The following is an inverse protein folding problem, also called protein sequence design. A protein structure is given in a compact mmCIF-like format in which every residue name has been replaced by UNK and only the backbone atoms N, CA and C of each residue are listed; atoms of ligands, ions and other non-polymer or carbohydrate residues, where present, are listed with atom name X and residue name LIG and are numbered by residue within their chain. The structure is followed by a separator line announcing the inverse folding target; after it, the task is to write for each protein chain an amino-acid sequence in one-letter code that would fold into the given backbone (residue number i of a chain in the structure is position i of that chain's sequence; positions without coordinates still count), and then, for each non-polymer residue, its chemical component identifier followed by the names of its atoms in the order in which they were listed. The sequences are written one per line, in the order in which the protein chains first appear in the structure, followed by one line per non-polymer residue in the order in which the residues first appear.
data_IF_577232114419
#
_entry.id   IF_577232114419
#
_cell.length_a   1.000
_cell.length_b   1.000
_cell.length_c   1.000
_cell.angle_alpha   90.00
_cell.angle_beta   90.00
_cell.angle_gamma   90.00
#
_symmetry.space_group_name_H-M   'P 1'
#
loop_
_entity.id
_entity.type
_entity.pdbx_description
1 polymer ?
#
# COMPACT_ATOMS: atom_id res chain seq x y z
N UNK A 1 12.61 -31.27 33.23
CA UNK A 1 12.28 -29.99 32.41
C UNK A 1 10.52 -29.86 32.00
N UNK A 2 9.82 -30.98 31.84
CA UNK A 2 8.07 -30.52 31.77
C UNK A 2 7.54 -29.97 32.94
N UNK A 3 8.30 -30.38 33.90
CA UNK A 3 7.42 -29.35 35.43
C UNK A 3 8.33 -28.40 35.83
N UNK A 4 8.78 -27.74 35.20
CA UNK A 4 9.56 -26.28 35.20
C UNK A 4 8.24 -25.70 34.27
N UNK A 5 7.64 -26.40 32.96
CA UNK A 5 6.57 -25.36 32.12
C UNK A 5 5.51 -25.65 32.85
N UNK A 6 4.85 -26.36 33.93
CA UNK A 6 3.84 -26.23 34.71
C UNK A 6 3.80 -25.40 35.64
N UNK A 7 5.15 -24.51 35.74
CA UNK A 7 4.87 -23.87 36.85
C UNK A 7 3.97 -22.46 36.61
N UNK A 8 3.04 -21.82 37.51
CA UNK A 8 1.81 -21.17 37.54
C UNK A 8 2.22 -19.78 36.75
N UNK A 9 3.45 -19.60 37.46
CA UNK A 9 4.24 -18.03 37.10
C UNK A 9 4.60 -18.25 35.14
N UNK A 10 4.94 -19.12 34.83
CA UNK A 10 5.41 -19.39 33.45
C UNK A 10 4.18 -19.32 32.72
N UNK A 11 3.20 -20.64 33.00
CA UNK A 11 1.80 -20.54 32.22
C UNK A 11 1.10 -18.79 32.28
N UNK A 12 1.21 -17.97 33.29
CA UNK A 12 0.82 -16.92 33.39
C UNK A 12 1.50 -15.83 32.49
N UNK A 13 3.04 -15.91 32.68
CA UNK A 13 3.93 -14.92 31.74
C UNK A 13 3.67 -15.48 30.27
N UNK A 14 3.31 -16.85 29.97
CA UNK A 14 3.22 -17.12 28.37
C UNK A 14 2.07 -16.53 27.74
N UNK A 15 0.65 -16.86 28.88
CA UNK A 15 -0.52 -16.12 28.64
C UNK A 15 -0.49 -14.65 28.33
N UNK A 16 0.53 -13.77 28.92
CA UNK A 16 0.59 -12.51 28.97
C UNK A 16 1.43 -12.46 27.84
N UNK A 17 2.62 -12.81 27.62
CA UNK A 17 3.31 -12.75 26.00
C UNK A 17 2.67 -12.59 25.05
N UNK A 18 1.09 -13.74 24.79
CA UNK A 18 0.66 -14.07 23.70
C UNK A 18 -0.09 -12.80 24.00
N UNK A 19 -1.03 -12.74 24.43
CA UNK A 19 -1.87 -11.57 24.66
C UNK A 19 -1.38 -9.91 24.45
N UNK A 20 0.06 -9.84 24.93
CA UNK A 20 0.80 -8.49 24.40
C UNK A 20 0.91 -9.16 22.90
N UNK A 21 1.48 -9.81 22.43
CA UNK A 21 1.82 -10.11 20.79
C UNK A 21 0.27 -9.92 19.99
N UNK A 22 -0.69 -10.71 20.29
CA UNK A 22 -2.09 -10.29 19.73
C UNK A 22 -2.62 -9.19 19.24
N UNK A 23 -2.57 -8.29 20.74
CA UNK A 23 -2.57 -7.06 20.66
C UNK A 23 -1.66 -5.77 19.69
N UNK A 24 -0.33 -6.55 20.04
CA UNK A 24 0.70 -5.92 19.08
C UNK A 24 0.46 -6.34 17.65
N UNK A 25 0.50 -7.78 16.99
CA UNK A 25 0.46 -7.85 15.76
C UNK A 25 -0.68 -8.42 14.81
N UNK A 26 -1.79 -8.80 15.71
CA UNK A 26 -3.18 -9.17 15.67
C UNK A 26 -4.22 -8.20 15.70
N UNK A 27 -4.10 -6.88 16.06
CA UNK A 27 -5.61 -6.18 16.41
C UNK A 27 -7.23 -6.70 16.28
N UNK A 28 -6.74 -6.80 14.66
CA UNK A 28 -8.12 -7.62 13.91
C UNK A 28 -8.42 -8.94 15.13
N UNK A 29 -7.97 -9.82 15.32
CA UNK A 29 -8.44 -10.91 16.60
C UNK A 29 -9.57 -10.22 17.67
N UNK A 30 -9.26 -8.66 18.20
CA UNK A 30 -10.38 -8.19 19.19
C UNK A 30 -11.06 -6.95 18.28
N UNK A 31 -11.30 -6.97 16.99
CA UNK A 31 -12.09 -5.87 16.49
C UNK A 31 -11.07 -4.47 16.49
N UNK A 32 -10.15 -4.27 16.67
CA UNK A 32 -9.02 -3.08 16.95
C UNK A 32 -8.39 -2.59 15.62
N UNK A 33 -8.58 -3.67 14.50
CA UNK A 33 -8.57 -3.09 13.01
C UNK A 33 -8.53 -1.57 12.60
N UNK A 34 -9.74 -1.32 13.01
CA UNK A 34 -10.04 0.07 12.68
C UNK A 34 -9.84 1.50 14.08
N UNK A 35 -9.28 1.31 14.79
CA UNK A 35 -9.05 2.00 16.19
C UNK A 35 -7.99 2.29 15.70
N UNK A 36 -7.80 3.41 16.28
CA UNK A 36 -6.73 4.85 15.81
C UNK A 36 -5.73 4.29 16.45
N UNK A 37 -4.43 4.48 16.21
CA UNK A 37 -3.27 3.91 17.32
C UNK A 37 -3.02 2.38 16.46
N UNK A 38 -4.14 1.56 16.61
CA UNK A 38 -3.84 -0.11 16.07
C UNK A 38 -3.83 -0.46 14.77
N UNK A 39 -4.78 0.73 13.88
CA UNK A 39 -4.42 1.00 12.36
C UNK A 39 -3.09 1.40 11.96
N UNK A 40 -2.51 2.40 12.90
CA UNK A 40 -1.08 2.81 12.64
C UNK A 40 -0.28 1.88 13.10
N UNK A 41 0.23 0.80 13.93
CA UNK A 41 0.90 0.03 14.03
C UNK A 41 0.68 -1.42 13.31
N UNK A 42 -0.10 -1.28 12.12
CA UNK A 42 -0.64 -2.32 12.00
C UNK A 42 0.51 -1.66 10.19
N UNK A 43 0.05 -0.84 10.43
CA UNK A 43 0.43 0.09 8.68
C UNK A 43 2.37 0.38 8.80
N UNK A 44 2.65 0.65 9.99
CA UNK A 44 4.04 0.99 10.47
C UNK A 44 4.23 -0.38 10.96
N UNK A 45 4.29 -1.81 10.12
CA UNK A 45 4.63 -2.88 10.62
C UNK A 45 6.23 -2.76 10.97
N UNK A 46 7.09 -1.98 9.66
CA UNK A 46 8.20 -2.48 10.03
C UNK A 46 8.94 -1.59 11.68
N UNK A 47 8.42 -0.34 11.63
CA UNK A 47 8.32 0.42 12.95
C UNK A 47 7.98 -0.35 14.08
N UNK A 48 6.97 -1.12 14.02
CA UNK A 48 6.21 -2.06 14.90
C UNK A 48 7.42 -3.20 16.10
N UNK A 49 7.89 -3.71 14.55
CA UNK A 49 8.49 -4.77 14.86
C UNK A 49 9.91 -4.39 15.26
N UNK A 50 10.51 -3.35 14.75
CA UNK A 50 11.85 -2.85 15.66
C UNK A 50 11.65 -2.10 16.76
N UNK A 51 10.76 -1.66 16.88
CA UNK A 51 10.04 -1.09 18.59
C UNK A 51 9.81 -2.51 19.67
N UNK A 52 9.28 -3.54 19.27
CA UNK A 52 8.86 -4.68 19.94
C UNK A 52 9.99 -5.69 20.39
N UNK A 53 10.77 -5.25 19.27
CA UNK A 53 12.69 -6.23 19.37
C UNK A 53 12.98 -5.42 20.34
N UNK A 54 13.35 -4.21 20.02
CA UNK A 54 13.94 -3.61 21.10
C UNK A 54 13.51 -3.33 22.17
N UNK A 55 12.07 -3.58 23.04
CA UNK A 55 11.91 -3.81 24.14
C UNK A 55 11.79 -5.17 24.99
N UNK A 56 11.80 -6.01 23.99
CA UNK A 56 12.32 -7.50 23.89
C UNK A 56 13.66 -7.47 24.36
N UNK A 57 14.72 -6.73 23.80
CA UNK A 57 15.74 -7.06 24.29
C UNK A 57 16.37 -6.16 25.43
N UNK A 58 15.86 -5.18 25.87
CA UNK A 58 15.73 -4.84 26.90
C UNK A 58 14.96 -5.40 28.74
N UNK A 59 14.08 -5.82 28.09
CA UNK A 59 13.31 -6.64 28.72
C UNK A 59 14.45 -8.09 29.06
N UNK A 60 14.99 -8.25 28.03
CA UNK A 60 15.53 -9.53 28.30
C UNK A 60 16.88 -9.36 29.36
N UNK A 61 17.57 -7.90 29.20
CA UNK A 61 18.40 -7.20 30.53
C UNK A 61 18.27 -7.08 31.97
N UNK A 62 16.35 -6.59 31.72
CA UNK A 62 16.13 -6.91 33.44
C UNK A 62 15.37 -8.29 33.85
N UNK A 63 15.15 -9.27 32.82
CA UNK A 63 15.70 -10.88 33.06
C UNK A 63 16.64 -11.23 33.88
N UNK A 64 18.03 -10.54 33.60
CA UNK A 64 19.11 -11.07 33.56
C UNK A 64 19.40 -10.57 35.28
N UNK A 65 18.74 -9.23 35.33
CA UNK A 65 19.09 -8.48 37.01
C UNK A 65 17.58 -9.51 37.70
N UNK A 66 16.70 -9.43 37.54
CA UNK A 66 15.49 -9.97 38.54
C UNK A 66 15.34 -11.45 38.21
N UNK A 67 15.75 -12.49 37.31
CA UNK A 67 15.35 -13.83 36.99
C UNK A 67 14.30 -14.11 37.27
N UNK A 68 12.94 -13.84 37.01
CA UNK A 68 11.76 -14.05 36.87
C UNK A 68 11.18 -14.51 35.76
N UNK A 69 10.97 -16.02 36.37
CA UNK A 69 10.72 -17.14 35.32
C UNK A 69 9.37 -16.07 34.87
N UNK A 70 8.37 -15.84 35.25
CA UNK A 70 7.29 -15.46 34.26
C UNK A 70 7.74 -14.16 33.41
N UNK A 71 8.46 -13.39 33.72
CA UNK A 71 9.16 -12.69 32.89
C UNK A 71 9.51 -13.17 31.50
N UNK A 72 10.72 -13.82 31.99
CA UNK A 72 11.84 -14.81 31.02
C UNK A 72 10.46 -15.43 30.14
N UNK A 73 9.60 -16.38 30.55
CA UNK A 73 8.33 -16.90 29.40
C UNK A 73 7.48 -15.82 28.73
N UNK A 74 6.83 -14.68 29.24
CA UNK A 74 6.91 -13.78 27.98
C UNK A 74 7.32 -13.32 27.28
N UNK A 75 8.76 -12.82 27.41
CA UNK A 75 9.37 -12.31 26.77
C UNK A 75 10.21 -13.23 25.55
N UNK A 76 10.24 -14.46 26.15
CA UNK A 76 10.31 -15.82 25.20
C UNK A 76 8.81 -15.71 24.06
N UNK A 77 7.90 -15.65 24.42
CA UNK A 77 6.61 -15.91 23.35
C UNK A 77 6.62 -14.84 22.61
N UNK A 78 6.40 -13.14 23.23
CA UNK A 78 7.34 -12.38 22.15
C UNK A 78 8.06 -12.12 21.15
N UNK A 79 9.12 -12.62 21.96
CA UNK A 79 10.11 -12.67 20.62
C UNK A 79 10.07 -13.67 19.88
N UNK A 80 9.60 -14.99 20.24
CA UNK A 80 9.27 -15.57 18.99
C UNK A 80 8.11 -15.32 17.85
N UNK A 81 7.04 -14.54 18.71
CA UNK A 81 5.92 -14.34 17.49
C UNK A 81 6.61 -12.93 16.99
N UNK A 82 7.31 -11.75 17.16
CA UNK A 82 8.13 -10.79 16.61
C UNK A 82 8.68 -11.64 15.70
N UNK A 83 9.51 -12.39 15.89
CA UNK A 83 10.60 -13.09 14.92
C UNK A 83 9.52 -13.68 13.31
N UNK A 84 8.45 -14.55 14.27
CA UNK A 84 7.42 -14.59 12.93
C UNK A 84 6.69 -13.71 11.78
N UNK A 85 6.36 -12.92 12.91
CA UNK A 85 5.51 -11.77 12.39
C UNK A 85 6.83 -11.07 10.97
N UNK A 86 8.01 -11.23 11.96
CA UNK A 86 9.15 -10.48 10.81
C UNK A 86 9.53 -11.14 9.65
N UNK A 87 9.60 -12.71 10.06
CA UNK A 87 9.72 -13.66 8.66
C UNK A 87 8.68 -13.27 7.74
N UNK A 88 7.11 -13.38 8.18
CA UNK A 88 6.18 -13.32 7.23
C UNK A 88 5.99 -11.99 6.40
N UNK A 89 6.77 -10.65 7.02
CA UNK A 89 6.43 -9.48 6.04
C UNK A 89 7.83 -9.65 5.51
N UNK A 90 9.03 -10.17 5.73
CA UNK A 90 10.28 -9.96 4.74
C UNK A 90 10.36 -10.84 3.50
N UNK A 91 8.99 -11.72 3.75
CA UNK A 91 8.94 -12.79 2.80
C UNK A 91 7.86 -12.01 1.47
N UNK A 92 7.59 -10.54 2.40
CA UNK A 92 7.09 -9.90 1.21
C UNK A 92 8.17 -9.64 0.22
N UNK A 93 9.17 -9.22 0.72
CA UNK A 93 9.89 -9.10 -0.24
C UNK A 93 10.49 -7.58 -0.21
N UNK A 94 11.97 -7.39 0.20
CA UNK A 94 12.64 -5.75 0.57
C UNK A 94 13.17 -5.05 -1.01
N UNK A 95 13.10 -5.64 -1.98
CA UNK A 95 13.36 -5.29 -2.74
C UNK A 95 13.08 -3.77 -3.40
N UNK A 96 13.88 -2.84 -3.86
CA UNK A 96 13.37 -1.38 -4.38
C UNK A 96 12.80 -1.74 -5.79
N UNK A 97 13.30 -2.49 -6.46
CA UNK A 97 13.09 -2.70 -7.76
C UNK A 97 13.75 -4.01 -8.42
N UNK A 98 12.07 -5.07 -8.93
CA UNK A 98 12.50 -6.03 -9.37
C UNK A 98 12.25 -6.16 -11.07
N UNK A 99 12.54 -7.36 -11.70
CA UNK A 99 12.97 -7.34 -12.94
C UNK A 99 12.84 -8.98 -13.58
N UNK A 100 11.91 -10.06 -13.66
CA UNK A 100 11.67 -11.17 -14.58
C UNK A 100 11.50 -11.26 -15.46
N UNK A 101 11.75 -12.83 -16.21
CA UNK A 101 11.42 -12.83 -17.74
C UNK A 101 10.10 -12.24 -18.05
N UNK A 102 9.68 -11.45 -18.74
CA UNK A 102 8.78 -10.73 -19.00
C UNK A 102 7.72 -12.12 -19.85
N UNK A 103 6.56 -12.67 -19.96
CA UNK A 103 5.66 -13.99 -20.49
C UNK A 103 5.45 -12.85 -21.58
N UNK A 104 5.27 -13.90 -23.03
CA UNK A 104 5.37 -13.16 -24.33
C UNK A 104 4.10 -12.52 -24.61
N UNK A 105 4.05 -11.60 -25.18
CA UNK A 105 2.65 -10.86 -25.40
C UNK A 105 2.57 -9.37 -25.03
N UNK A 106 1.62 -8.89 -25.24
CA UNK A 106 1.58 -7.26 -25.25
C UNK A 106 2.27 -6.89 -23.76
N UNK A 107 2.87 -5.76 -23.65
CA UNK A 107 3.52 -5.42 -22.59
C UNK A 107 2.76 -3.91 -22.04
N UNK A 108 2.13 -3.76 -20.93
CA UNK A 108 1.38 -2.56 -20.45
C UNK A 108 2.11 -1.68 -19.22
N UNK A 109 3.08 -0.94 -19.23
CA UNK A 109 3.81 -0.05 -17.87
C UNK A 109 2.81 1.02 -17.56
N UNK A 110 2.42 0.81 -16.21
CA UNK A 110 1.71 1.36 -15.67
C UNK A 110 2.45 2.50 -14.76
N UNK A 111 2.54 3.81 -14.14
CA UNK A 111 2.64 4.58 -13.06
C UNK A 111 1.71 5.27 -11.98
N UNK A 112 1.77 5.17 -10.96
CA UNK A 112 1.16 5.61 -10.18
C UNK A 112 2.39 6.40 -9.42
N UNK A 113 1.59 7.11 -8.61
CA UNK A 113 1.93 8.69 -7.70
C UNK A 113 1.18 9.76 -6.76
N UNK A 114 0.63 9.55 -5.56
CA UNK A 114 0.16 10.73 -4.98
C UNK A 114 1.37 11.85 -4.70
N UNK A 115 1.07 13.11 -5.26
CA UNK A 115 2.21 13.63 -5.88
C UNK A 115 1.97 15.12 -4.25
N UNK A 116 1.56 14.65 -3.40
CA UNK A 116 0.94 16.10 -2.24
C UNK A 116 0.17 17.10 -3.20
N UNK A 117 -1.06 17.42 -2.43
CA UNK A 117 -1.63 18.24 -2.28
C UNK A 117 -1.12 20.08 -2.56
N UNK A 118 -1.07 20.94 -3.69
CA UNK A 118 -0.05 21.62 -3.71
C UNK A 118 1.52 22.00 -4.59
N UNK A 119 1.90 20.34 -4.23
CA UNK A 119 3.18 20.52 -5.28
C UNK A 119 3.01 20.67 -6.47
N UNK A 120 3.80 21.05 -6.95
CA UNK A 120 4.25 21.26 -8.40
C UNK A 120 5.60 20.97 -8.89
N UNK A 121 6.59 20.51 -8.47
CA UNK A 121 8.08 19.89 -8.55
C UNK A 121 7.63 18.77 -9.12
N UNK A 122 6.96 17.96 -9.49
CA UNK A 122 7.28 16.79 -9.78
C UNK A 122 7.07 16.67 -11.57
N UNK A 123 8.44 17.31 -11.77
CA UNK A 123 9.08 17.51 -13.06
C UNK A 123 9.04 15.66 -13.65
N UNK A 124 10.36 15.52 -12.88
CA UNK A 124 11.22 14.30 -13.07
C UNK A 124 9.75 12.80 -12.98
N UNK A 125 9.14 13.05 -12.67
CA UNK A 125 7.57 12.12 -12.72
C UNK A 125 7.13 12.44 -14.33
N UNK A 126 7.24 13.18 -15.35
CA UNK A 126 6.89 13.15 -16.14
C UNK A 126 8.35 13.10 -17.30
N UNK A 127 8.77 13.43 -17.04
CA UNK A 127 10.20 12.66 -17.87
C UNK A 127 10.14 10.90 -17.82
N UNK A 128 9.67 10.50 -16.80
CA UNK A 128 9.65 8.92 -16.40
C UNK A 128 8.61 8.83 -17.12
N UNK A 129 7.30 8.97 -16.98
CA UNK A 129 6.18 8.95 -17.92
C UNK A 129 6.39 8.68 -19.42
N UNK A 130 7.11 9.90 -19.86
CA UNK A 130 7.48 9.97 -20.77
C UNK A 130 9.13 9.11 -21.43
N UNK A 131 9.79 9.18 -20.64
CA UNK A 131 10.35 7.98 -21.20
C UNK A 131 10.98 6.56 -21.12
N UNK A 132 9.58 6.09 -20.08
CA UNK A 132 9.05 4.46 -20.09
C UNK A 132 7.79 4.77 -21.17
N UNK A 133 7.75 5.39 -21.67
CA UNK A 133 6.04 5.53 -22.66
C UNK A 133 5.20 4.99 -21.93
N UNK A 134 5.10 5.03 -20.30
CA UNK A 134 4.01 4.98 -19.72
C UNK A 134 2.38 4.83 -20.07
N UNK A 135 1.93 3.69 -20.66
CA UNK A 135 0.53 3.39 -20.65
C UNK A 135 -0.44 4.15 -19.71
N UNK A 136 -0.58 3.62 -18.78
CA UNK A 136 -1.33 4.46 -18.19
C UNK A 136 -0.88 5.15 -16.57
N UNK A 137 -1.68 6.27 -16.50
CA UNK A 137 -0.63 6.46 -15.17
C UNK A 137 -1.87 7.32 -14.07
N UNK A 138 -2.03 6.99 -12.71
CA UNK A 138 -2.69 7.08 -11.83
C UNK A 138 -1.89 7.84 -10.71
N UNK A 139 -2.51 9.20 -10.95
CA UNK A 139 -1.71 10.36 -9.94
C UNK A 139 -2.81 10.60 -8.99
N UNK A 140 -2.85 10.96 -7.79
CA UNK A 140 -3.64 11.39 -6.80
C UNK A 140 -3.09 12.93 -5.80
N UNK A 141 -3.89 13.48 -5.30
CA UNK A 141 -3.45 14.84 -5.01
C UNK A 141 -2.90 15.69 -5.97
N UNK A 142 -3.00 15.55 -7.71
CA UNK A 142 -3.10 16.59 -8.84
C UNK A 142 -4.00 17.27 -8.82
N UNK A 143 -3.37 18.22 -9.34
CA UNK A 143 -4.29 19.88 -9.83
C UNK A 143 -4.16 19.30 -10.68
N UNK A 144 -6.12 19.39 -12.03
CA UNK A 144 -5.44 19.45 -13.33
C UNK A 144 -4.83 20.06 -14.15
N UNK A 145 -4.62 21.47 -14.03
CA UNK A 145 -4.15 22.39 -14.29
C UNK A 145 -2.72 22.17 -14.48
N UNK A 146 -2.05 21.32 -13.24
CA UNK A 146 -0.51 21.28 -13.43
C UNK A 146 -0.46 19.83 -14.18
N UNK A 147 -1.41 19.41 -14.33
CA UNK A 147 -1.03 18.04 -15.19
C UNK A 147 -1.25 18.09 -16.72
N UNK A 148 -1.99 19.05 -16.40
CA UNK A 148 -2.24 19.52 -18.12
C UNK A 148 -0.81 20.69 -18.82
N UNK A 149 -0.68 21.35 -18.13
CA UNK A 149 0.97 22.02 -18.29
C UNK A 149 2.02 21.16 -18.27
N UNK A 150 1.97 20.20 -17.64
CA UNK A 150 3.29 19.22 -17.78
C UNK A 150 3.04 18.20 -19.04
N UNK A 151 1.93 18.25 -19.17
CA UNK A 151 1.82 17.40 -20.48
C UNK A 151 2.03 18.07 -21.87
N UNK A 152 1.58 19.36 -22.02
CA UNK A 152 2.38 19.91 -22.91
C UNK A 152 3.79 20.35 -22.88
N UNK A 153 4.01 20.66 -21.56
CA UNK A 153 6.05 20.63 -21.33
C UNK A 153 6.81 19.39 -22.17
N UNK A 154 6.19 18.51 -22.05
CA UNK A 154 6.49 16.85 -22.19
C UNK A 154 6.23 16.81 -23.42
N UNK A 155 5.45 17.03 -24.37
CA UNK A 155 4.95 16.48 -25.44
C UNK A 155 4.02 15.10 -25.24
N UNK A 156 3.35 14.94 -24.35
CA UNK A 156 2.40 14.20 -24.18
C UNK A 156 0.77 14.48 -24.16
N UNK A 157 0.49 16.09 -24.67
CA UNK A 157 -0.75 16.42 -24.76
C UNK A 157 -2.27 15.24 -25.99
N UNK A 158 -1.41 14.68 -26.80
CA UNK A 158 -1.70 14.09 -27.81
C UNK A 158 -1.80 12.60 -27.71
N UNK A 159 -1.09 12.09 -26.71
CA UNK A 159 -0.43 10.60 -26.69
C UNK A 159 -1.93 10.13 -25.42
N UNK A 160 -2.27 10.64 -24.33
CA UNK A 160 -3.22 10.38 -23.26
C UNK A 160 -4.56 11.11 -23.22
N UNK A 161 -6.08 10.20 -22.85
CA UNK A 161 -6.70 10.75 -22.44
C UNK A 161 -6.78 11.36 -20.65
N UNK A 162 -6.83 12.40 -20.29
CA UNK A 162 -6.81 12.37 -19.14
C UNK A 162 -8.59 12.79 -18.35
N UNK A 163 -8.84 12.10 -17.41
CA UNK A 163 -9.88 11.99 -16.64
C UNK A 163 -10.00 13.49 -16.03
N UNK A 164 -11.34 14.06 -15.99
CA UNK A 164 -12.10 15.25 -15.43
C UNK A 164 -11.81 14.92 -14.44
N UNK A 165 -11.84 16.06 -13.28
CA UNK A 165 -11.50 16.15 -11.40
C UNK A 165 -12.72 15.13 -11.42
N UNK A 166 -12.22 14.58 -9.95
CA UNK A 166 -13.02 14.03 -9.38
C UNK A 166 -13.85 14.73 -8.54
N UNK A 167 -15.47 14.39 -8.24
CA UNK A 167 -16.32 14.92 -6.99
C UNK A 167 -15.52 14.69 -6.04
N UNK A 168 -15.11 15.31 -4.77
CA UNK A 168 -14.55 15.78 -3.63
C UNK A 168 -15.56 15.95 -3.16
N UNK A 169 -15.48 15.37 -1.20
CA UNK A 169 -16.47 16.14 -0.61
C UNK A 169 -16.15 17.24 0.80
N UNK A 170 -14.55 17.11 0.69
CA UNK A 170 -14.02 18.61 1.17
C UNK A 170 -12.78 19.39 0.30
N UNK A 171 -12.43 20.43 -0.08
CA UNK A 171 -11.26 20.89 -0.59
C UNK A 171 -9.94 20.81 0.13
N UNK A 172 -10.01 19.59 1.11
CA UNK A 172 -8.88 18.78 1.68
C UNK A 172 -8.94 18.10 1.17
N UNK A 173 -10.22 17.11 0.32
CA UNK A 173 -10.00 15.73 -0.12
C UNK A 173 -9.61 15.95 -1.48
N UNK A 174 -8.19 15.73 -1.90
CA UNK A 174 -7.47 15.58 -3.07
C UNK A 174 -8.13 15.25 -4.29
N UNK A 175 -8.06 15.64 -5.42
CA UNK A 175 -8.31 14.51 -6.89
C UNK A 175 -7.76 13.79 -7.17
N UNK A 176 -8.23 12.67 -7.52
CA UNK A 176 -7.48 11.33 -8.44
C UNK A 176 -7.56 11.73 -9.56
N UNK A 177 -6.66 11.96 -10.90
CA UNK A 177 -6.68 11.59 -12.18
C UNK A 177 -5.96 9.99 -12.88
N UNK A 178 -6.45 9.80 -13.81
CA UNK A 178 -6.15 9.11 -14.88
C UNK A 178 -5.64 9.25 -16.05
N UNK A 179 -4.26 9.46 -16.40
CA UNK A 179 -4.06 9.76 -17.76
C UNK A 179 -3.76 8.00 -18.65
N UNK A 180 -4.46 7.96 -19.40
CA UNK A 180 -4.32 7.14 -20.12
C UNK A 180 -4.23 6.70 -21.98
N UNK A 181 -3.11 5.70 -22.17
CA UNK A 181 -2.65 6.34 -23.37
C UNK A 181 -3.94 6.31 -24.62
N UNK A 182 -4.29 6.83 -25.39
CA UNK A 182 -5.30 6.14 -26.87
C UNK A 182 -5.93 5.43 -27.29
N UNK A 183 -4.42 4.90 -27.81
CA UNK A 183 -4.11 3.73 -28.36
C UNK A 183 -5.14 2.18 -27.34
N UNK A 184 -5.33 2.38 -25.93
CA UNK A 184 -6.07 1.58 -25.21
C UNK A 184 -7.44 2.03 -25.35
N UNK A 185 -7.76 3.06 -26.26
CA UNK A 185 -9.25 3.46 -26.89
C UNK A 185 -9.90 3.58 -25.06
N UNK A 186 -9.79 4.56 -24.98
CA UNK A 186 -10.33 4.83 -23.25
C UNK A 186 -11.55 5.59 -23.50
N UNK A 187 -12.32 5.30 -22.56
CA UNK A 187 -13.63 5.56 -22.36
C UNK A 187 -14.05 5.87 -20.74
N UNK A 188 -14.16 7.45 -20.20
CA UNK A 188 -14.21 7.75 -19.07
C UNK A 188 -15.75 7.19 -18.27
N UNK A 189 -15.29 6.45 -17.48
CA UNK A 189 -16.29 6.38 -16.34
C UNK A 189 -16.61 7.20 -15.85
N UNK A 190 -18.01 7.51 -15.36
CA UNK A 190 -18.56 8.88 -15.04
C UNK A 190 -18.15 8.63 -13.37
N UNK A 191 -17.88 10.01 -12.88
CA UNK A 191 -17.16 9.46 -11.26
C UNK A 191 -18.42 10.01 -10.66
N UNK A 192 -19.58 10.41 -10.72
CA UNK A 192 -20.53 10.28 -9.77
C UNK A 192 -20.76 9.16 -9.56
N UNK A 193 -20.32 8.15 -10.32
CA UNK A 193 -20.96 6.29 -9.92
C UNK A 193 -19.73 5.53 -9.49
N UNK A 194 -18.65 6.37 -9.23
CA UNK A 194 -17.53 5.79 -8.34
C UNK A 194 -17.47 6.70 -6.84
N UNK A 195 -16.37 5.29 -6.11
CA UNK A 195 -15.99 5.59 -5.09
C UNK A 195 -15.39 6.91 -4.83
N UNK A 196 -15.03 7.20 -3.23
CA UNK A 196 -14.78 8.69 -3.15
C UNK A 196 -13.35 8.76 -3.95
N UNK A 197 -12.84 9.92 -4.93
CA UNK A 197 -11.81 10.52 -5.07
C UNK A 197 -11.13 9.47 -5.79
N UNK A 198 -11.98 8.76 -6.58
CA UNK A 198 -11.92 7.94 -7.85
C UNK A 198 -11.70 7.59 -9.34
N UNK A 199 -11.13 7.99 -9.77
CA UNK A 199 -11.27 8.33 -11.72
C UNK A 199 -11.00 7.10 -12.04
N UNK A 200 -11.76 6.27 -13.11
CA UNK A 200 -11.97 5.22 -13.96
C UNK A 200 -12.13 5.54 -15.27
N UNK A 201 -11.46 4.27 -16.05
CA UNK A 201 -11.49 4.79 -17.63
C UNK A 201 -11.71 3.20 -17.86
N UNK A 202 -12.64 2.69 -18.40
CA UNK A 202 -12.95 1.54 -19.55
C UNK A 202 -11.91 1.53 -20.74
N UNK A 203 -10.81 0.25 -21.09
CA UNK A 203 -9.86 -0.02 -21.83
C UNK A 203 -10.55 -0.59 -22.63
N UNK A 204 -9.15 -1.49 -23.82
CA UNK A 204 -9.28 -2.68 -24.45
C UNK A 204 -8.63 -3.78 -23.53
N UNK A 205 -7.98 -3.07 -22.49
CA UNK A 205 -7.86 -4.55 -21.65
C UNK A 205 -8.26 -4.43 -20.60
N UNK A 206 -9.99 -3.75 -20.23
CA UNK A 206 -11.09 -3.67 -18.93
C UNK A 206 -10.85 -2.54 -18.55
N UNK A 207 -11.25 -2.44 -16.76
CA UNK A 207 -11.37 -1.57 -16.63
C UNK A 207 -10.06 -0.82 -15.60
N UNK A 208 -9.40 0.62 -15.58
CA UNK A 208 -9.03 0.87 -14.80
C UNK A 208 -8.97 1.86 -14.04
N UNK A 209 -8.49 1.80 -12.50
CA UNK A 209 -9.38 2.88 -11.52
C UNK A 209 -7.81 3.71 -11.04
N UNK A 210 -7.95 5.01 -10.46
CA UNK A 210 -7.13 5.70 -9.98
C UNK A 210 -7.87 5.72 -8.67
N UNK A 211 -7.43 5.30 -7.31
CA UNK A 211 -7.56 5.04 -6.40
C UNK A 211 -6.85 6.11 -4.83
N UNK A 212 -7.65 6.92 -4.57
CA UNK A 212 -7.29 8.12 -3.05
C UNK A 212 -8.27 7.30 -1.82
N UNK A 213 -7.85 6.54 -0.83
CA UNK A 213 -8.79 6.04 0.19
C UNK A 213 -8.85 7.37 0.49
N UNK A 214 -9.60 7.87 1.83
CA UNK A 214 -9.70 8.75 2.79
C UNK A 214 -8.65 8.25 3.72
N UNK A 215 -7.60 9.52 4.27
CA UNK A 215 -6.56 8.78 5.53
C UNK A 215 -7.00 8.24 6.44
N UNK A 216 -6.19 7.57 7.37
CA UNK A 216 -7.11 6.93 8.74
C UNK A 216 -6.35 8.51 9.80
N UNK A 217 -6.89 9.63 9.52
CA UNK A 217 -6.75 10.59 10.89
C UNK A 217 -7.56 10.37 11.92
N UNK A 218 -6.70 10.84 13.26
CA UNK A 218 -7.65 10.84 14.39
C UNK A 218 -8.78 11.31 14.99
N UNK A 219 -9.71 11.23 14.17
CA UNK A 219 -10.85 11.98 14.03
C UNK A 219 -12.17 10.60 14.11
N UNK A 220 -13.23 10.34 14.97
CA UNK A 220 -14.12 9.24 15.27
C UNK A 220 -14.91 9.17 13.66
N UNK A 221 -15.29 10.13 12.91
CA UNK A 221 -16.17 10.24 11.61
C UNK A 221 -14.95 9.63 10.78
N UNK A 222 -13.77 10.47 10.68
CA UNK A 222 -12.61 10.26 9.81
C UNK A 222 -12.05 9.08 9.54
N UNK A 223 -12.12 8.07 10.43
CA UNK A 223 -11.39 6.85 11.08
C UNK A 223 -12.49 5.90 10.02
N UNK A 224 -13.90 6.06 10.81
CA UNK A 224 -15.36 5.24 9.72
C UNK A 224 -14.64 5.96 8.38
N UNK A 225 -15.11 6.71 7.99
CA UNK A 225 -15.15 6.79 6.10
C UNK A 225 -13.64 6.56 5.57
N UNK A 226 -12.62 6.47 6.53
CA UNK A 226 -11.45 5.40 6.11
C UNK A 226 -11.72 4.23 5.96
N UNK A 227 -12.11 3.58 6.82
CA UNK A 227 -12.41 2.35 6.75
C UNK A 227 -13.60 1.75 5.56
N UNK A 228 -14.45 2.70 5.34
CA UNK A 228 -15.11 2.36 4.66
C UNK A 228 -14.74 2.65 3.16
N UNK A 229 -14.66 3.78 2.95
CA UNK A 229 -13.52 4.28 1.29
C UNK A 229 -12.28 2.73 0.92
N UNK A 230 -11.58 3.14 2.56
CA UNK A 230 -10.90 1.67 1.87
C UNK A 230 -11.35 -0.02 1.26
N UNK A 231 -12.46 -0.08 2.00
CA UNK A 231 -13.13 -1.37 1.61
C UNK A 231 -13.92 -1.35 0.29
N UNK A 232 -14.77 -0.12 0.11
CA UNK A 232 -15.52 0.22 -1.24
C UNK A 232 -14.14 0.75 -2.61
N UNK A 233 -13.34 1.36 -2.61
CA UNK A 233 -12.00 1.25 -3.32
C UNK A 233 -11.70 0.02 -3.83
N UNK A 234 -11.87 -1.01 -3.05
CA UNK A 234 -10.52 -1.94 -3.26
C UNK A 234 -12.00 -3.19 -3.51
N UNK A 235 -13.20 -3.26 -3.23
CA UNK A 235 -14.49 -3.63 -3.87
C UNK A 235 -14.43 -3.43 -5.57
N UNK A 236 -13.66 -2.79 -5.94
CA UNK A 236 -13.39 -2.29 -7.18
C UNK A 236 -13.28 -3.86 -8.09
N UNK A 237 -12.05 -3.99 -7.41
CA UNK A 237 -11.39 -4.99 -7.87
C UNK A 237 -12.12 -6.27 -8.41
N UNK A 238 -13.64 -6.33 -7.21
CA UNK A 238 -14.05 -7.47 -8.48
C UNK A 238 -14.44 -7.70 -9.87
N UNK A 239 -14.76 -6.43 -9.96
CA UNK A 239 -14.77 -6.11 -11.56
C UNK A 239 -13.66 -5.91 -12.86
N UNK A 240 -13.08 -5.36 -11.82
CA UNK A 240 -11.62 -4.12 -12.39
C UNK A 240 -10.30 -5.40 -13.09
N UNK A 241 -10.16 -4.63 -13.78
CA UNK A 241 -8.49 -5.62 -14.14
C UNK A 241 -7.43 -4.60 -13.90
N UNK A 242 -7.11 -3.71 -13.16
CA UNK A 242 -6.51 -2.50 -12.52
C UNK A 242 -6.54 -2.18 -11.91
N UNK A 243 -6.70 -2.00 -10.32
CA UNK A 243 -6.62 -0.36 -9.50
C UNK A 243 -5.52 -0.04 -9.42
N UNK A 244 -4.79 1.00 -9.31
CA UNK A 244 -3.58 1.59 -9.35
C UNK A 244 -3.84 2.72 -7.96
N UNK A 245 -2.96 3.14 -7.25
CA UNK A 245 -2.88 4.32 -5.93
C UNK A 245 -2.82 4.52 -4.70
N UNK A 246 -3.15 5.08 -3.84
CA UNK A 246 -3.59 5.41 -2.57
C UNK A 246 -4.38 5.24 -1.57
N UNK A 247 -4.43 3.74 -1.23
CA UNK A 247 -5.22 2.93 -0.27
C UNK A 247 -5.49 3.52 1.08
N UNK A 248 -3.91 4.36 1.62
CA UNK A 248 -4.22 4.52 2.77
C UNK A 248 -3.97 3.80 3.73
N UNK A 249 -3.79 2.16 3.01
CA UNK A 249 -3.90 1.20 3.80
C UNK A 249 -3.18 0.20 3.62
N UNK A 250 -2.10 -0.40 4.66
CA UNK A 250 -1.53 -1.81 3.87
C UNK A 250 -1.99 -3.49 3.59
N UNK A 251 -1.71 -4.56 2.80
CA UNK A 251 -1.87 -5.09 2.47
C UNK A 251 -2.36 -6.32 4.08
N UNK A 252 -1.39 -5.81 5.15
CA UNK A 252 -1.93 -6.26 6.57
C UNK A 252 -3.28 -6.01 7.24
N UNK A 253 -3.82 -5.01 6.27
CA UNK A 253 -5.10 -4.80 6.99
C UNK A 253 -6.14 -5.38 6.38
N UNK A 254 -6.72 -6.06 7.81
CA UNK A 254 -8.09 -6.86 6.99
C UNK A 254 -8.89 -6.47 5.97
N UNK A 255 -9.01 -4.67 5.44
CA UNK A 255 -10.23 -4.41 4.58
C UNK A 255 -9.45 -4.46 3.52
N UNK A 256 -7.68 -4.70 3.52
CA UNK A 256 -7.45 -4.92 1.70
C UNK A 256 -7.43 -6.22 1.39
N UNK A 257 -7.95 -7.07 2.16
CA UNK A 257 -8.22 -8.45 1.58
C UNK A 257 -9.06 -8.41 0.70
N UNK A 258 -8.79 -9.18 -1.13
CA UNK A 258 -9.28 -9.62 -1.54
C UNK A 258 -9.07 -11.14 -1.60
N UNK A 259 -10.32 -11.37 -2.46
CA UNK A 259 -10.23 -12.77 -3.27
C UNK A 259 -9.84 -12.65 -4.68
N UNK A 260 -9.64 -11.88 -5.19
CA UNK A 260 -9.82 -12.08 -7.13
C UNK A 260 -8.48 -11.34 -7.78
N UNK A 261 -7.80 -10.34 -7.08
CA UNK A 261 -7.15 -9.26 -7.16
C UNK A 261 -5.88 -9.91 -6.20
N UNK A 262 -4.50 -9.35 -6.65
CA UNK A 262 -3.37 -9.58 -6.16
C UNK A 262 -2.39 -8.52 -6.13
N UNK A 263 -2.07 -7.96 -5.05
CA UNK A 263 -0.97 -6.97 -5.28
C UNK A 263 0.38 -7.15 -5.75
N UNK A 264 0.79 -6.55 -6.73
CA UNK A 264 1.72 -6.41 -7.79
C UNK A 264 2.91 -6.64 -7.50
N UNK A 265 2.96 -5.78 -6.22
CA UNK A 265 4.45 -5.43 -5.61
C UNK A 265 4.92 -6.50 -4.42
N UNK A 266 3.55 -7.07 -4.12
CA UNK A 266 4.45 -8.33 -3.28
C UNK A 266 4.27 -9.65 -4.15
N UNK A 267 4.02 -9.52 -5.36
CA UNK A 267 4.36 -10.71 -6.71
C UNK A 267 5.92 -10.43 -7.00
N UNK A 268 6.25 -9.67 -6.88
CA UNK A 268 7.39 -9.15 -7.42
C UNK A 268 8.37 -8.90 -6.04
N UNK A 269 8.31 -9.02 -4.81
CA UNK A 269 9.13 -9.12 -3.95
C UNK A 269 9.34 -7.77 -3.27
N UNK A 270 8.82 -6.82 -3.66
CA UNK A 270 8.90 -5.50 -3.35
C UNK A 270 7.80 -4.85 -1.84
N UNK A 271 7.70 -6.02 -1.47
CA UNK A 271 6.12 -5.78 -0.23
C UNK A 271 6.55 -5.17 1.41
N UNK A 272 7.58 -5.41 1.56
CA UNK A 272 8.35 -5.01 2.73
C UNK A 272 8.81 -3.72 2.73
N UNK A 273 8.60 -2.89 1.45
CA UNK A 273 9.09 -1.73 1.38
C UNK A 273 7.95 -0.68 1.13
N UNK A 274 7.85 0.14 2.18
CA UNK A 274 7.00 1.59 2.35
C UNK A 274 7.25 2.40 1.38
N UNK A 275 5.62 3.06 0.46
CA UNK A 275 5.97 4.00 -0.34
C UNK A 275 5.70 5.57 0.88
N UNK A 276 5.38 5.22 1.70
CA UNK A 276 5.26 6.38 2.89
C UNK A 276 5.56 6.16 4.62
N UNK A 277 6.36 7.37 5.10
CA UNK A 277 6.58 8.57 4.20
C UNK A 277 7.92 8.44 3.32
N UNK A 278 7.41 9.37 2.59
CA UNK A 278 8.92 9.18 1.25
C UNK A 278 10.33 9.59 2.29
N UNK A 279 10.60 10.69 3.47
CA UNK A 279 11.33 11.09 4.05
C UNK A 279 12.11 9.91 4.79
N UNK A 280 11.61 8.87 5.22
CA UNK A 280 12.29 7.74 5.82
C UNK A 280 12.43 7.18 4.97
N UNK A 281 13.11 5.76 5.27
CA UNK A 281 13.91 4.38 4.91
C UNK A 281 12.68 3.93 4.21
N UNK A 282 12.43 3.71 3.35
CA UNK A 282 11.18 2.87 2.58
C UNK A 282 11.22 1.29 3.16
N UNK A 283 12.62 0.95 4.15
CA UNK A 283 12.55 -0.56 4.84
C UNK A 283 11.78 0.68 6.28
N UNK A 284 11.34 1.56 7.17
CA UNK A 284 10.72 1.40 7.84
C UNK A 284 9.09 2.64 7.88
N UNK A 285 9.07 2.71 6.25
CA UNK A 285 7.56 3.18 6.23
C UNK A 285 6.55 2.16 6.17
N UNK A 286 4.97 2.60 5.81
CA UNK A 286 3.87 1.93 5.52
C UNK A 286 3.97 1.83 3.78
N UNK A 287 3.75 0.85 3.71
CA UNK A 287 3.07 0.42 2.06
C UNK A 287 1.69 1.05 1.85
N UNK A 288 1.35 1.73 1.38
CA UNK A 288 0.28 2.22 1.59
C UNK A 288 -0.19 2.52 -0.01
N UNK A 289 0.46 2.90 -1.09
CA UNK A 289 0.52 2.75 -2.91
C UNK A 289 0.47 1.32 -2.77
N UNK A 290 -0.93 0.62 -3.58
CA UNK A 290 -0.63 -0.01 -4.46
C UNK A 290 -1.06 -0.44 -5.79
N UNK A 291 -0.55 -1.34 -6.58
CA UNK A 291 -1.44 -1.60 -7.95
C UNK A 291 -2.10 -3.28 -7.52
N UNK A 292 -3.69 -3.18 -7.76
CA UNK A 292 -4.00 -4.42 -7.16
C UNK A 292 -4.74 -5.03 -8.55
N UNK A 293 -4.92 -6.02 -9.25
CA UNK A 293 -4.74 -6.40 -10.36
C UNK A 293 -5.29 -7.81 -10.91
N UNK A 294 -5.94 -7.97 -11.66
CA UNK A 294 -6.72 -8.83 -12.09
C UNK A 294 -5.86 -10.44 -12.38
N UNK A 295 -5.44 -11.24 -11.38
CA UNK A 295 -4.19 -12.18 -12.25
C UNK A 295 -4.58 -13.00 -13.06
N UNK A 296 -5.92 -12.74 -13.76
CA UNK A 296 -6.34 -13.96 -15.06
C UNK A 296 -6.63 -12.77 -16.56
N UNK A 297 -5.75 -11.47 -16.22
CA UNK A 297 -5.57 -10.48 -16.99
C UNK A 297 -4.21 -9.98 -17.47
N UNK A 298 -3.46 -9.53 -16.20
CA UNK A 298 -2.29 -9.35 -16.10
C UNK A 298 -1.04 -10.13 -15.04
N UNK A 299 -0.11 -9.74 -15.57
CA UNK A 299 0.82 -10.52 -15.22
C UNK A 299 2.45 -9.63 -15.06
N UNK A 300 2.60 -9.23 -13.92
CA UNK A 300 3.67 -8.21 -13.25
C UNK A 300 5.25 -9.08 -13.75
N UNK A 301 5.67 -8.42 -14.50
CA UNK A 301 7.34 -8.88 -14.45
C UNK A 301 8.23 -7.77 -14.17
N UNK A 302 7.96 -6.99 -14.20
CA UNK A 302 8.79 -5.76 -13.95
C UNK A 302 8.29 -4.55 -12.58
N UNK A 303 8.82 -3.87 -12.23
CA UNK A 303 8.34 -3.08 -10.86
C UNK A 303 9.73 -2.47 -10.55
N UNK A 304 9.47 -1.06 -10.21
CA UNK A 304 10.42 0.08 -9.23
C UNK A 304 9.70 0.85 -8.69
N UNK A 305 9.94 1.13 -7.72
CA UNK A 305 9.36 1.90 -6.40
C UNK A 305 10.40 3.17 -6.27
N UNK A 306 10.34 4.44 -6.85
CA UNK A 306 11.12 5.89 -7.20
C UNK A 306 10.36 7.18 -6.38
N UNK A 307 11.37 7.70 -6.14
CA UNK A 307 11.54 8.83 -5.23
C UNK A 307 9.90 10.06 -6.60
N UNK A 308 9.25 10.62 -5.60
CA UNK A 308 8.36 11.91 -6.45
C UNK A 308 8.78 13.42 -5.67
N UNK A 309 9.29 13.95 -6.37
CA UNK A 309 10.16 15.33 -5.71
C UNK A 309 8.90 16.19 -5.90
N UNK A 310 9.22 16.72 -4.59
CA UNK A 310 8.31 17.31 -3.34
C UNK A 310 7.38 16.54 -2.51
N UNK A 311 6.78 15.29 -3.03
CA UNK A 311 5.99 14.34 -2.59
C UNK A 311 6.53 13.66 -0.70
N UNK A 312 5.81 13.58 -0.19
CA UNK A 312 5.50 12.78 0.88
C UNK A 312 5.66 11.31 0.28
N UNK A 313 4.74 10.88 -0.63
CA UNK A 313 5.12 9.21 -1.11
C UNK A 313 6.08 9.36 -1.93
N UNK A 314 6.70 8.24 -2.07
CA UNK A 314 7.23 7.14 -3.01
C UNK A 314 6.12 6.63 -4.31
N UNK A 315 6.54 7.30 -5.70
CA UNK A 315 5.67 6.75 -6.37
C UNK A 315 6.31 5.03 -6.96
N UNK A 316 5.35 4.37 -8.22
CA UNK A 316 5.33 3.31 -8.46
C UNK A 316 5.35 2.84 -9.54
N UNK A 317 6.05 2.21 -10.51
CA UNK A 317 6.55 1.67 -11.53
C UNK A 317 6.60 0.67 -12.30
N UNK A 318 5.16 -0.07 -12.91
CA UNK A 318 4.98 -1.54 -12.92
C UNK A 318 4.83 -1.94 -14.37
N UNK A 319 5.22 -3.08 -15.11
CA UNK A 319 5.07 -3.06 -16.21
C UNK A 319 4.59 -4.87 -16.23
N UNK A 320 3.42 -4.93 -17.03
CA UNK A 320 2.78 -6.47 -16.94
C UNK A 320 2.61 -7.01 -18.43
N UNK A 321 2.76 -8.16 -18.61
CA UNK A 321 2.59 -8.79 -19.63
C UNK A 321 1.05 -9.01 -19.66
N UNK A 322 0.21 -8.47 -20.80
CA UNK A 322 -1.42 -8.96 -20.59
C UNK A 322 -1.48 -10.25 -21.22
N UNK A 323 -2.62 -11.03 -20.58
CA UNK A 323 -2.61 -12.36 -20.87
C UNK A 323 -3.26 -12.62 -22.27
N UNK A 324 -2.93 -12.91 -23.69
CA UNK A 324 -3.92 -12.94 -24.57
C UNK A 324 -5.19 -14.07 -24.05
N UNK A 325 -6.43 -13.56 -24.49
CA UNK A 325 -7.34 -14.49 -24.63
C UNK A 325 -7.49 -15.52 -25.26
#
# INVERSE_FOLDING_TARGET
MLHALRRPSVIFGAGLGLLVSLLCFFPAAFSLHTVTGFVHFTAMRPFALATVGAAVLVGFLAWALFRSPMLLSMLVVVALFTAGVGVQWASKGLRNSAEVAAPSGDSLTVVSANVLIGNNSYDRLFQRIRDTDADIVAMQEAAHTTVEDKLEKYGLVDKYLVTPETPTASPTDADSLLLVKKNLKPQVIDSHTLPFATAGVRTSIGEVYSVHAHAPVQRSVDQRNWARSVKTERDLCEHATLLAGDFNATTDSPLMRTGRCVDAADELKMGARGSWPSSWSSLLGARIDHHLYNHNVLTPYKGEMFVVDGSDHRGLQLSYAVQGN
#
